data_IF_234758332571
#
_entry.id   IF_234758332571
#
_cell.length_a   1.000
_cell.length_b   1.000
_cell.length_c   1.000
_cell.angle_alpha   90.00
_cell.angle_beta   90.00
_cell.angle_gamma   90.00
#
_symmetry.space_group_name_H-M   'P 1'
#
loop_
_entity.id
_entity.type
_entity.pdbx_description
1 polymer ?
#
# COMPACT_ATOMS: atom_id res chain seq x y z
N UNK A 1 32.34 -42.27 39.00
CA UNK A 1 33.22 -41.89 40.22
C UNK A 1 31.90 -41.04 40.49
N UNK A 2 31.10 -41.51 41.47
CA UNK A 2 30.69 -41.01 42.56
C UNK A 2 30.49 -40.15 43.31
N UNK A 3 29.15 -39.57 43.69
CA UNK A 3 28.85 -40.10 45.15
C UNK A 3 27.97 -39.27 45.44
N UNK A 4 26.38 -38.95 45.18
CA UNK A 4 25.48 -39.51 46.30
C UNK A 4 25.32 -38.79 47.71
N UNK A 5 24.08 -38.32 48.14
CA UNK A 5 23.59 -38.40 49.05
C UNK A 5 22.97 -37.17 50.09
N UNK A 6 21.94 -36.31 50.55
CA UNK A 6 20.53 -37.33 51.28
C UNK A 6 20.22 -36.30 52.16
N UNK A 7 18.90 -36.85 52.10
CA UNK A 7 17.82 -35.74 52.80
C UNK A 7 17.94 -36.23 54.27
N UNK A 8 17.21 -35.36 55.42
CA UNK A 8 16.00 -36.25 55.89
C UNK A 8 15.08 -35.05 56.35
N UNK A 9 14.18 -34.84 56.36
CA UNK A 9 12.62 -35.26 56.99
C UNK A 9 12.38 -34.53 58.40
N UNK A 10 11.22 -34.64 58.92
CA UNK A 10 10.06 -34.64 59.88
C UNK A 10 10.24 -33.26 60.81
N UNK A 11 8.89 -32.94 61.36
CA UNK A 11 7.82 -33.41 62.01
C UNK A 11 6.34 -32.77 62.21
N UNK A 12 5.41 -32.62 61.54
CA UNK A 12 4.08 -32.59 62.26
C UNK A 12 4.01 -31.39 63.56
N UNK A 13 2.70 -31.18 63.87
CA UNK A 13 2.69 -30.40 64.74
C UNK A 13 0.94 -30.05 64.69
N UNK A 14 -0.03 -30.91 64.87
CA UNK A 14 -1.76 -30.94 65.14
C UNK A 14 -2.25 -29.87 66.45
N UNK A 15 -3.43 -29.00 65.75
CA UNK A 15 -3.98 -28.49 67.50
C UNK A 15 -5.39 -28.42 66.80
N UNK A 16 -6.01 -29.08 67.61
CA UNK A 16 -7.21 -29.09 67.71
C UNK A 16 -8.25 -27.38 67.58
N UNK A 17 -9.59 -27.92 67.49
CA UNK A 17 -10.51 -26.62 67.38
C UNK A 17 -11.40 -26.91 69.11
N UNK A 18 -11.93 -25.88 69.60
CA UNK A 18 -12.61 -25.98 70.82
C UNK A 18 -13.65 -24.85 70.24
N UNK A 19 -15.12 -25.20 70.89
CA UNK A 19 -16.45 -24.73 70.75
C UNK A 19 -17.00 -23.72 71.25
N UNK A 20 -17.57 -22.80 71.24
CA UNK A 20 -18.19 -21.12 71.78
C UNK A 20 -19.07 -21.69 72.30
N UNK A 21 -19.23 -21.00 73.86
CA UNK A 21 -19.89 -21.06 74.63
C UNK A 21 -21.24 -19.35 74.55
N UNK A 22 -21.77 -19.87 75.47
CA UNK A 22 -23.92 -19.23 74.84
C UNK A 22 -23.45 -17.76 75.66
N UNK A 23 -24.66 -17.15 74.70
CA UNK A 23 -24.81 -15.38 75.01
C UNK A 23 -25.95 -15.22 76.01
N UNK A 24 -26.02 -13.99 76.82
CA UNK A 24 -27.08 -13.44 77.79
C UNK A 24 -28.18 -12.83 76.89
N UNK A 25 -29.49 -12.17 77.27
CA UNK A 25 -30.13 -12.08 76.99
C UNK A 25 -30.57 -10.86 76.92
N UNK A 26 -31.26 -10.00 75.48
CA UNK A 26 -32.10 -8.84 75.99
C UNK A 26 -32.21 -7.10 75.77
N UNK A 27 -32.26 -6.72 74.28
CA UNK A 27 -32.64 -5.71 74.13
C UNK A 27 -33.62 -5.92 72.99
N UNK A 28 -34.66 -4.85 72.60
CA UNK A 28 -35.69 -4.91 71.79
C UNK A 28 -35.22 -4.06 70.35
N UNK A 29 -35.97 -4.41 69.60
CA UNK A 29 -35.86 -3.81 67.55
C UNK A 29 -35.98 -3.06 67.51
N UNK A 30 -34.85 -1.92 66.78
CA UNK A 30 -34.92 -1.04 66.27
C UNK A 30 -35.25 -1.72 64.57
N UNK A 31 -35.70 -0.56 63.87
CA UNK A 31 -36.20 -1.27 62.21
C UNK A 31 -34.84 -1.03 61.27
N UNK A 32 -35.20 -2.40 60.42
CA UNK A 32 -34.27 -2.64 59.35
C UNK A 32 -33.97 -1.68 58.13
N UNK A 33 -32.68 -1.08 57.79
CA UNK A 33 -32.46 -0.90 56.59
C UNK A 33 -32.30 -1.64 55.66
N UNK A 34 -33.00 -1.89 54.42
CA UNK A 34 -32.79 -2.74 53.15
C UNK A 34 -31.66 -3.23 52.53
N UNK A 35 -31.56 -4.03 51.69
CA UNK A 35 -30.56 -5.24 51.93
C UNK A 35 -29.66 -4.27 51.03
N UNK A 36 -28.45 -4.30 51.10
CA UNK A 36 -27.00 -3.90 50.68
C UNK A 36 -26.76 -4.78 49.80
N UNK A 37 -26.39 -4.73 48.41
CA UNK A 37 -26.00 -5.81 47.65
C UNK A 37 -24.47 -5.76 47.96
N UNK A 38 -23.74 -7.28 48.25
CA UNK A 38 -22.91 -7.68 48.55
C UNK A 38 -22.12 -7.49 47.46
N UNK A 39 -20.63 -7.33 47.08
CA UNK A 39 -19.97 -6.81 45.87
C UNK A 39 -20.13 -8.69 45.17
N UNK A 40 -20.37 -8.62 44.45
CA UNK A 40 -20.50 -9.85 43.29
C UNK A 40 -18.92 -9.80 42.72
N UNK A 41 -18.13 -10.80 42.70
CA UNK A 41 -16.99 -11.37 42.60
C UNK A 41 -16.71 -10.48 40.89
N UNK A 42 -15.86 -9.86 41.36
CA UNK A 42 -15.08 -9.43 39.55
C UNK A 42 -14.14 -10.59 39.09
N UNK A 43 -14.89 -11.21 37.67
CA UNK A 43 -14.00 -11.87 36.96
C UNK A 43 -13.42 -10.86 36.45
N UNK A 44 -12.16 -11.60 35.31
CA UNK A 44 -10.97 -10.75 35.21
C UNK A 44 -11.14 -9.66 33.70
N UNK A 45 -11.66 -8.41 34.08
CA UNK A 45 -11.82 -7.34 34.03
C UNK A 45 -11.18 -7.18 32.26
N UNK A 46 -11.37 -7.03 31.12
CA UNK A 46 -11.13 -6.72 29.89
C UNK A 46 -10.84 -5.38 29.93
N UNK A 47 -9.55 -5.07 30.19
CA UNK A 47 -9.59 -3.73 29.74
C UNK A 47 -9.26 -3.53 28.64
N UNK A 48 -10.30 -3.21 28.01
CA UNK A 48 -10.12 -2.28 27.08
C UNK A 48 -9.83 -1.36 27.40
N UNK A 49 -8.29 -1.27 26.76
CA UNK A 49 -7.78 0.53 26.26
C UNK A 49 -8.31 1.17 25.48
N UNK A 50 -9.07 1.77 26.04
CA UNK A 50 -9.98 3.11 25.30
C UNK A 50 -8.82 3.95 25.03
N UNK A 51 -8.22 4.12 24.04
CA UNK A 51 -7.05 4.74 23.37
C UNK A 51 -8.23 6.59 23.36
N UNK A 52 -8.24 7.03 24.26
CA UNK A 52 -8.57 8.28 23.96
C UNK A 52 -7.60 9.02 23.69
N UNK A 53 -7.44 9.07 21.88
CA UNK A 53 -6.68 10.43 21.76
C UNK A 53 -6.78 11.91 22.52
N UNK A 54 -5.97 12.73 22.43
CA UNK A 54 -6.46 14.11 22.83
C UNK A 54 -7.49 14.67 22.12
N UNK A 55 -8.69 14.84 23.37
CA UNK A 55 -10.12 15.37 23.22
C UNK A 55 -9.57 16.95 22.57
N UNK A 56 -10.47 16.63 21.31
CA UNK A 56 -10.58 18.16 20.72
C UNK A 56 -11.78 19.17 21.14
N UNK A 57 -11.99 20.15 20.74
CA UNK A 57 -13.11 20.64 21.29
C UNK A 57 -14.37 20.55 21.48
N UNK A 58 -14.77 20.15 22.57
CA UNK A 58 -16.53 19.40 22.47
C UNK A 58 -16.95 20.19 21.76
N UNK A 59 -18.04 19.73 20.20
CA UNK A 59 -19.34 20.08 20.19
C UNK A 59 -19.16 19.92 18.15
N UNK A 60 -18.61 19.16 17.43
CA UNK A 60 -18.59 18.73 16.74
C UNK A 60 -18.93 16.80 16.68
N UNK A 61 -20.03 16.44 16.56
CA UNK A 61 -20.54 14.68 16.56
C UNK A 61 -19.27 14.67 14.72
N UNK A 62 -18.53 13.67 14.95
CA UNK A 62 -17.78 13.45 13.23
C UNK A 62 -18.84 13.03 12.27
N UNK A 63 -19.09 13.94 11.22
CA UNK A 63 -19.95 13.49 10.50
C UNK A 63 -19.60 11.85 9.59
N UNK A 64 -20.69 11.01 9.81
CA UNK A 64 -20.14 9.53 9.88
C UNK A 64 -20.02 9.56 8.14
N UNK A 65 -19.58 8.90 7.52
CA UNK A 65 -18.90 8.41 6.21
C UNK A 65 -20.17 8.24 5.61
N UNK A 66 -20.58 8.88 4.05
CA UNK A 66 -21.55 8.44 3.74
C UNK A 66 -22.34 7.14 3.02
N UNK A 67 -20.97 5.93 3.17
CA UNK A 67 -21.19 4.48 2.74
C UNK A 67 -21.54 4.43 1.48
N UNK A 68 -21.23 5.21 0.38
CA UNK A 68 -22.25 5.01 -1.00
C UNK A 68 -22.41 6.37 -1.66
N UNK A 69 -23.31 6.77 -2.83
CA UNK A 69 -23.76 7.50 -3.43
C UNK A 69 -22.19 8.06 -4.46
N UNK A 70 -22.41 9.19 -4.50
CA UNK A 70 -21.18 9.74 -5.02
C UNK A 70 -19.34 9.15 -4.44
N UNK A 71 -19.69 8.53 -3.34
CA UNK A 71 -17.55 7.83 -3.15
C UNK A 71 -17.88 6.62 -4.11
N UNK A 72 -18.60 6.22 -4.73
CA UNK A 72 -18.37 5.09 -6.18
C UNK A 72 -17.76 5.61 -7.18
N UNK A 73 -18.01 6.91 -7.14
CA UNK A 73 -17.61 7.35 -8.47
C UNK A 73 -16.23 7.94 -7.78
N UNK A 74 -15.95 8.11 -6.55
CA UNK A 74 -14.38 8.71 -5.98
C UNK A 74 -13.77 7.19 -5.98
N UNK A 75 -14.23 6.27 -5.79
CA UNK A 75 -13.34 5.10 -5.88
C UNK A 75 -12.98 4.25 -7.18
N UNK A 76 -14.16 4.72 -8.45
CA UNK A 76 -13.72 4.11 -9.73
C UNK A 76 -12.17 5.41 -10.19
N UNK A 77 -12.48 6.69 -9.75
CA UNK A 77 -11.73 7.12 -10.53
C UNK A 77 -10.58 7.21 -9.36
N UNK A 78 -10.19 6.58 -8.25
CA UNK A 78 -9.09 6.03 -7.56
C UNK A 78 -8.29 4.46 -8.00
N UNK A 79 -9.52 4.38 -8.37
CA UNK A 79 -9.20 2.67 -9.09
C UNK A 79 -8.20 3.08 -10.79
N UNK A 80 -8.80 3.77 -11.40
CA UNK A 80 -7.87 4.48 -12.69
C UNK A 80 -6.71 4.88 -11.91
N UNK A 81 -6.71 5.91 -11.12
CA UNK A 81 -5.38 6.53 -10.70
C UNK A 81 -4.56 5.41 -9.98
N UNK A 82 -4.59 4.00 -9.43
CA UNK A 82 -3.90 3.46 -9.32
C UNK A 82 -3.48 2.45 -10.65
N UNK A 83 -4.55 1.98 -11.54
CA UNK A 83 -4.12 1.50 -12.56
C UNK A 83 -3.20 1.98 -13.17
N UNK A 84 -3.37 3.47 -13.38
CA UNK A 84 -2.54 4.40 -14.71
C UNK A 84 -1.35 4.47 -13.86
N UNK A 85 -0.96 4.92 -12.40
CA UNK A 85 0.42 5.05 -12.25
C UNK A 85 1.00 3.78 -12.45
N UNK A 86 0.72 2.68 -11.43
CA UNK A 86 1.41 1.61 -11.42
C UNK A 86 1.38 0.35 -12.74
N UNK A 87 0.48 0.58 -13.18
CA UNK A 87 0.28 0.22 -14.67
C UNK A 87 1.47 0.54 -15.44
N UNK A 88 1.74 2.10 -15.95
CA UNK A 88 2.87 2.36 -16.53
C UNK A 88 4.00 2.31 -15.94
N UNK A 89 4.38 1.59 -14.50
CA UNK A 89 5.42 1.73 -14.31
C UNK A 89 5.39 0.22 -14.04
N UNK A 90 4.89 -0.51 -14.00
CA UNK A 90 5.10 -2.19 -14.20
C UNK A 90 5.74 -2.68 -15.74
N UNK A 91 4.96 -1.92 -16.39
CA UNK A 91 4.91 -2.14 -17.82
C UNK A 91 6.54 -1.32 -18.70
N UNK A 92 7.25 -0.09 -17.24
CA UNK A 92 8.70 -0.04 -17.84
C UNK A 92 9.34 -0.99 -18.63
N UNK A 93 9.35 -2.14 -18.34
CA UNK A 93 9.70 -3.23 -19.09
C UNK A 93 9.95 -3.19 -20.60
N UNK A 94 8.67 -2.91 -20.93
CA UNK A 94 8.58 -3.11 -22.64
C UNK A 94 9.09 -1.33 -23.07
N UNK A 95 8.78 -0.03 -22.19
CA UNK A 95 9.62 0.93 -22.23
C UNK A 95 11.10 0.58 -22.42
N UNK A 96 11.53 0.23 -21.74
CA UNK A 96 12.98 -0.08 -21.36
C UNK A 96 13.57 -0.61 -22.78
N UNK A 97 13.14 -1.56 -23.37
CA UNK A 97 13.49 -2.19 -24.34
C UNK A 97 13.27 -1.39 -25.61
N UNK A 98 12.20 -0.45 -25.45
CA UNK A 98 11.81 0.43 -26.80
C UNK A 98 13.05 1.65 -26.72
N UNK A 99 13.26 2.44 -25.10
CA UNK A 99 14.20 2.89 -25.31
C UNK A 99 15.94 2.37 -25.81
N UNK A 100 15.91 1.21 -25.44
CA UNK A 100 17.45 0.91 -25.81
C UNK A 100 17.47 0.71 -27.64
N UNK A 101 16.01 0.57 -27.92
CA UNK A 101 15.75 0.03 -29.31
C UNK A 101 16.16 1.83 -29.83
N UNK A 102 15.36 2.73 -29.69
CA UNK A 102 15.57 4.07 -29.76
C UNK A 102 17.20 4.86 -29.56
N UNK A 103 17.64 4.82 -28.62
CA UNK A 103 18.87 5.58 -27.83
C UNK A 103 19.83 4.99 -27.72
N UNK A 104 19.84 3.33 -27.80
CA UNK A 104 20.82 2.62 -28.06
C UNK A 104 21.45 2.25 -28.83
N UNK A 105 22.90 1.99 -29.40
CA UNK A 105 24.06 1.29 -29.96
C UNK A 105 24.13 0.20 -29.68
N UNK A 106 24.20 -0.89 -30.45
CA UNK A 106 24.06 -2.39 -30.10
C UNK A 106 24.80 -3.00 -28.83
N UNK A 107 26.19 -2.63 -28.92
CA UNK A 107 26.94 -2.93 -27.87
C UNK A 107 27.44 -2.19 -26.81
N UNK A 108 26.97 -1.05 -26.16
CA UNK A 108 26.67 -0.14 -25.25
C UNK A 108 26.52 -0.53 -23.97
N UNK A 109 27.09 -1.00 -23.09
CA UNK A 109 26.71 -1.87 -21.63
C UNK A 109 26.44 0.02 -20.66
N UNK A 110 26.61 0.34 -21.34
CA UNK A 110 26.43 1.94 -20.46
C UNK A 110 25.08 2.21 -20.49
N UNK A 111 24.76 2.06 -21.93
CA UNK A 111 23.47 2.91 -22.19
C UNK A 111 22.38 1.82 -21.53
N UNK A 112 22.78 0.64 -21.25
CA UNK A 112 21.86 -0.65 -20.74
C UNK A 112 21.73 0.24 -19.22
N UNK A 113 22.74 0.49 -18.78
CA UNK A 113 22.72 0.65 -17.26
C UNK A 113 22.02 2.28 -17.19
N UNK A 114 22.58 3.07 -18.26
CA UNK A 114 21.55 4.17 -17.79
C UNK A 114 19.64 4.39 -17.91
N UNK A 115 19.61 3.37 -18.97
CA UNK A 115 18.27 3.69 -19.63
C UNK A 115 17.50 2.07 -18.16
N UNK A 116 17.79 1.27 -17.55
CA UNK A 116 17.60 1.28 -16.04
C UNK A 116 17.25 2.10 -15.02
N UNK A 117 18.37 3.16 -14.84
CA UNK A 117 18.53 4.16 -13.78
C UNK A 117 17.13 5.19 -14.13
N UNK A 118 16.56 5.20 -15.64
CA UNK A 118 15.26 6.01 -15.82
C UNK A 118 13.98 5.26 -15.20
N UNK A 119 14.06 4.06 -15.23
CA UNK A 119 12.67 3.14 -14.55
C UNK A 119 12.39 3.22 -13.35
N UNK A 120 14.57 2.97 -12.37
CA UNK A 120 13.98 2.49 -10.82
C UNK A 120 13.83 4.48 -10.90
N UNK A 121 14.42 5.33 -11.38
CA UNK A 121 14.39 6.39 -10.79
C UNK A 121 13.20 7.03 -10.36
N UNK A 122 12.34 6.92 -11.38
CA UNK A 122 10.78 7.52 -11.73
C UNK A 122 9.98 6.48 -10.11
N UNK A 123 10.47 4.91 -10.35
CA UNK A 123 9.41 4.48 -9.21
C UNK A 123 9.87 4.79 -7.96
N UNK A 124 11.37 5.25 -7.34
CA UNK A 124 11.65 5.82 -6.83
C UNK A 124 11.15 7.30 -5.97
N UNK A 125 11.55 8.00 -7.07
CA UNK A 125 10.52 9.17 -6.77
C UNK A 125 9.42 9.85 -6.62
N UNK A 126 8.42 8.46 -7.09
CA UNK A 126 6.97 8.27 -6.53
C UNK A 126 6.76 8.33 -4.82
N UNK A 127 7.39 7.23 -4.39
CA UNK A 127 7.45 7.01 -3.30
C UNK A 127 8.31 8.06 -2.36
N UNK A 128 8.99 8.49 -2.85
CA UNK A 128 10.08 9.58 -2.06
C UNK A 128 9.00 10.66 -2.37
N UNK A 129 8.55 11.18 -2.85
CA UNK A 129 7.58 12.63 -2.76
C UNK A 129 6.41 12.57 -2.16
N UNK A 130 6.06 11.30 -1.34
CA UNK A 130 4.59 11.07 -0.52
C UNK A 130 4.48 12.02 0.52
N UNK A 131 5.75 12.24 1.66
CA UNK A 131 5.53 12.89 2.52
C UNK A 131 5.63 14.29 2.12
N UNK A 132 6.14 14.54 0.97
CA UNK A 132 6.04 16.32 0.88
C UNK A 132 4.40 16.12 0.42
N UNK A 133 3.77 15.35 -0.45
CA UNK A 133 2.49 15.69 -0.72
C UNK A 133 1.36 15.09 0.12
N UNK A 134 1.90 14.40 1.43
CA UNK A 134 0.95 14.58 2.38
C UNK A 134 0.72 15.97 3.38
N UNK A 135 1.68 16.77 3.27
CA UNK A 135 1.80 18.26 3.81
C UNK A 135 0.70 18.95 2.70
N UNK A 136 0.73 18.54 1.28
CA UNK A 136 -0.03 19.60 0.06
C UNK A 136 -1.32 19.25 0.62
N UNK A 137 -1.64 17.61 0.85
CA UNK A 137 -3.03 17.44 0.57
C UNK A 137 -3.22 18.03 1.97
N UNK A 138 -3.18 17.54 3.12
CA UNK A 138 -3.69 18.50 4.10
C UNK A 138 -3.83 19.72 4.31
N UNK A 139 -3.12 20.16 3.08
CA UNK A 139 -2.98 22.30 3.67
C UNK A 139 -4.33 22.36 2.31
N UNK A 140 -4.27 22.07 1.07
CA UNK A 140 -5.44 22.09 0.01
C UNK A 140 -6.38 21.33 -0.05
N UNK A 141 -6.13 20.25 0.29
CA UNK A 141 -7.17 18.93 0.15
C UNK A 141 -6.89 18.23 -0.69
N UNK A 142 -6.98 16.75 -1.04
CA UNK A 142 -6.69 15.82 -2.06
C UNK A 142 -7.80 16.10 -3.29
N UNK A 143 -8.88 16.85 -3.57
CA UNK A 143 -9.22 17.40 -4.90
C UNK A 143 -7.53 18.04 -5.38
N UNK A 144 -7.64 19.46 -4.77
CA UNK A 144 -6.16 20.09 -5.73
C UNK A 144 -5.24 19.47 -5.72
N UNK A 145 -4.97 18.66 -4.67
CA UNK A 145 -3.15 17.81 -5.13
C UNK A 145 -3.62 17.27 -6.03
N UNK A 146 -4.32 16.28 -6.34
CA UNK A 146 -4.66 15.70 -7.15
C UNK A 146 -4.65 16.15 -8.61
N UNK A 147 -5.24 16.81 -9.31
CA UNK A 147 -5.35 17.26 -10.05
C UNK A 147 -4.51 18.07 -10.18
N UNK A 148 -3.73 18.69 -9.37
CA UNK A 148 -2.23 19.82 -9.65
C UNK A 148 -1.52 18.47 -10.23
N UNK A 149 -1.41 17.52 -9.55
CA UNK A 149 -0.41 16.10 -9.84
C UNK A 149 -0.69 15.49 -11.01
N UNK A 150 -2.04 15.04 -11.50
CA UNK A 150 -2.08 14.58 -12.57
C UNK A 150 -2.09 15.77 -14.20
N UNK A 151 -1.86 16.96 -13.79
CA UNK A 151 -1.50 17.74 -15.21
C UNK A 151 -0.01 17.82 -14.57
N UNK A 152 0.75 18.11 -13.42
CA UNK A 152 2.44 17.84 -13.77
C UNK A 152 2.55 16.52 -14.61
N UNK A 153 2.23 15.57 -14.21
CA UNK A 153 2.29 14.10 -14.59
C UNK A 153 2.35 13.90 -15.94
N UNK A 154 0.96 14.55 -16.29
CA UNK A 154 0.82 14.84 -18.10
C UNK A 154 2.05 15.96 -18.61
N UNK A 155 2.23 16.79 -18.30
CA UNK A 155 3.30 16.98 -18.99
C UNK A 155 4.37 16.89 -18.67
N UNK A 156 4.97 16.35 -17.57
CA UNK A 156 6.27 14.91 -17.66
C UNK A 156 6.36 14.17 -18.72
N UNK A 157 5.36 13.32 -19.14
CA UNK A 157 5.19 12.11 -20.13
C UNK A 157 4.77 12.93 -21.55
N UNK A 158 4.16 14.10 -21.60
CA UNK A 158 3.81 14.70 -22.61
C UNK A 158 5.74 15.50 -23.06
N UNK A 159 6.09 15.92 -22.00
CA UNK A 159 8.07 16.48 -22.50
C UNK A 159 8.61 15.16 -22.93
N UNK A 160 8.44 14.11 -22.27
CA UNK A 160 9.38 12.89 -22.38
C UNK A 160 9.14 12.79 -24.18
N UNK A 161 8.39 12.95 -24.99
CA UNK A 161 7.51 12.17 -25.91
C UNK A 161 8.76 12.89 -26.85
N UNK A 162 8.95 14.46 -26.85
CA UNK A 162 10.07 15.39 -27.18
C UNK A 162 11.36 15.13 -27.56
N UNK A 163 12.01 14.37 -26.41
CA UNK A 163 13.24 14.09 -26.09
C UNK A 163 13.65 13.68 -26.88
N UNK A 164 14.96 13.95 -27.44
CA UNK A 164 15.91 13.26 -28.65
C UNK A 164 17.04 12.64 -27.94
N UNK A 165 17.45 12.37 -26.49
CA UNK A 165 18.29 11.56 -25.52
C UNK A 165 18.32 11.46 -24.91
N UNK A 166 19.21 10.25 -23.99
CA UNK A 166 18.46 9.38 -22.40
C UNK A 166 18.21 10.78 -21.34
N UNK A 167 19.57 11.60 -21.45
CA UNK A 167 19.64 12.25 -20.21
C UNK A 167 18.46 13.07 -20.12
N UNK A 168 17.83 13.96 -21.02
CA UNK A 168 16.46 14.69 -20.40
C UNK A 168 15.54 13.60 -20.07
N UNK A 169 15.41 12.42 -20.59
CA UNK A 169 14.07 11.56 -19.53
C UNK A 169 14.42 11.49 -18.39
N UNK A 170 15.91 11.33 -17.45
CA UNK A 170 15.43 11.53 -15.94
C UNK A 170 14.56 12.74 -15.40
N UNK A 171 14.95 14.03 -15.97
CA UNK A 171 14.34 14.95 -15.25
C UNK A 171 13.07 14.83 -15.70
N UNK A 172 12.44 14.46 -17.16
CA UNK A 172 11.31 14.69 -17.55
C UNK A 172 10.41 13.89 -17.44
N UNK A 173 10.57 11.91 -17.44
CA UNK A 173 10.00 10.70 -16.75
C UNK A 173 10.67 10.29 -15.45
N UNK A 174 11.77 10.78 -15.36
CA UNK A 174 12.13 10.12 -14.15
C UNK A 174 12.11 11.09 -12.80
N UNK A 175 11.66 12.02 -12.94
CA UNK A 175 11.59 13.32 -11.96
C UNK A 175 9.82 13.80 -12.12
N UNK A 176 9.66 14.55 -12.90
CA UNK A 176 8.60 15.45 -13.47
C UNK A 176 7.36 14.88 -13.17
N UNK A 177 6.87 13.31 -14.36
CA UNK A 177 5.92 12.38 -14.46
C UNK A 177 5.59 11.91 -12.83
N UNK A 178 6.79 11.16 -12.30
CA UNK A 178 7.03 10.76 -11.03
C UNK A 178 6.24 11.36 -9.92
N UNK A 179 7.13 12.74 -9.86
CA UNK A 179 6.40 13.73 -8.72
C UNK A 179 4.52 13.87 -9.23
N UNK A 180 4.18 14.18 -10.43
CA UNK A 180 2.81 14.45 -10.66
C UNK A 180 2.54 12.85 -10.21
N UNK A 181 2.67 11.66 -10.79
CA UNK A 181 1.78 10.43 -10.16
C UNK A 181 1.93 10.42 -8.70
N UNK A 182 2.85 10.75 -7.58
CA UNK A 182 3.22 11.10 -6.34
C UNK A 182 1.52 11.89 -5.49
N UNK A 183 2.12 12.97 -6.50
CA UNK A 183 1.02 14.01 -6.19
C UNK A 183 -0.36 13.33 -6.61
N UNK A 184 -1.07 12.28 -7.42
CA UNK A 184 -2.41 12.28 -7.86
C UNK A 184 -2.83 10.86 -6.99
N UNK A 185 -1.39 10.08 -6.63
CA UNK A 185 -1.75 8.71 -6.34
C UNK A 185 -2.23 8.98 -4.59
N UNK A 186 -1.48 8.89 -3.91
CA UNK A 186 -1.66 9.49 -2.36
C UNK A 186 -2.75 10.22 -1.97
N UNK A 187 -2.98 11.03 -2.37
CA UNK A 187 -4.40 11.89 -1.98
C UNK A 187 -5.28 10.77 -2.28
N UNK A 188 -5.18 9.65 -3.33
CA UNK A 188 -6.34 9.03 -3.99
C UNK A 188 -6.92 7.93 -3.04
N UNK A 189 -5.54 7.78 -2.32
CA UNK A 189 -5.55 6.61 -0.73
C UNK A 189 -6.30 7.29 0.12
N UNK A 190 -6.20 8.60 0.81
CA UNK A 190 -6.33 9.51 1.66
C UNK A 190 -7.90 9.41 1.18
N UNK A 191 -8.40 9.77 0.27
CA UNK A 191 -10.12 11.01 -0.07
C UNK A 191 -10.82 9.39 -0.02
N UNK A 192 -10.39 8.40 0.34
CA UNK A 192 -11.26 6.97 0.58
C UNK A 192 -11.72 7.01 1.65
N UNK A 193 -11.18 7.41 2.78
CA UNK A 193 -11.29 6.85 4.42
C UNK A 193 -12.17 7.96 4.61
N UNK A 194 -12.64 9.15 3.43
CA UNK A 194 -13.35 10.28 4.18
C UNK A 194 -14.23 9.64 3.58
N UNK A 195 -14.97 9.08 2.46
CA UNK A 195 -15.87 8.39 2.14
C UNK A 195 -16.62 7.24 2.64
N UNK A 196 -15.77 6.36 3.29
CA UNK A 196 -15.96 4.97 3.77
C UNK A 196 -15.12 4.34 4.94
N UNK A 197 -15.94 4.20 6.06
CA UNK A 197 -15.43 3.59 7.40
C UNK A 197 -15.61 2.07 7.36
N UNK A 198 -16.52 1.56 7.31
CA UNK A 198 -17.31 0.50 7.64
C UNK A 198 -16.49 -0.49 6.11
N UNK A 199 -16.50 -0.44 4.48
CA UNK A 199 -16.21 -0.85 3.73
C UNK A 199 -15.07 -0.42 3.01
N UNK A 200 -13.90 0.38 4.12
CA UNK A 200 -12.64 0.57 3.69
C UNK A 200 -11.78 -0.31 3.16
N UNK A 201 -11.46 -1.28 3.82
CA UNK A 201 -11.26 -2.96 3.16
C UNK A 201 -11.48 -3.31 1.66
N UNK A 202 -12.75 -3.59 1.81
CA UNK A 202 -13.31 -3.72 0.54
C UNK A 202 -12.73 -2.85 -0.78
N UNK A 203 -13.15 -1.59 -0.12
CA UNK A 203 -12.90 -0.39 -1.16
C UNK A 203 -11.90 -0.47 -1.57
N UNK A 204 -10.84 -0.05 -1.14
CA UNK A 204 -9.49 0.33 -1.23
C UNK A 204 -8.62 -1.27 -1.92
N UNK A 205 -9.18 -2.97 -1.54
CA UNK A 205 -9.30 -4.02 -2.73
C UNK A 205 -9.29 -3.56 -3.89
N UNK A 206 -10.25 -3.02 -4.54
CA UNK A 206 -10.72 -2.74 -5.43
C UNK A 206 -9.87 -1.58 -6.33
N UNK A 207 -9.77 -0.50 -5.63
CA UNK A 207 -9.36 0.55 -5.56
C UNK A 207 -8.07 0.13 -6.21
N UNK A 208 -6.96 -0.94 -5.67
CA UNK A 208 -5.86 -1.44 -5.47
C UNK A 208 -5.44 -2.38 -6.90
N UNK A 209 -6.56 -3.27 -6.87
CA UNK A 209 -6.85 -4.26 -8.02
C UNK A 209 -6.92 -3.61 -9.24
N UNK A 210 -7.35 -2.49 -9.44
CA UNK A 210 -7.25 -1.75 -10.92
C UNK A 210 -5.53 -1.90 -11.03
N UNK A 211 -4.65 -1.77 -10.14
CA UNK A 211 -2.68 -1.55 -11.10
C UNK A 211 -2.84 -3.31 -11.60
N UNK A 212 -3.45 -4.26 -10.97
CA UNK A 212 -3.55 -5.39 -11.65
C UNK A 212 -3.82 -5.46 -12.66
N UNK A 213 -5.33 -5.40 -13.23
CA UNK A 213 -5.40 -5.14 -14.24
C UNK A 213 -4.53 -4.49 -15.19
N UNK A 214 -4.06 -3.01 -14.79
CA UNK A 214 -3.60 -2.14 -15.91
C UNK A 214 -2.30 -3.23 -15.90
N UNK A 215 -1.62 -3.87 -15.16
CA UNK A 215 -0.29 -4.53 -15.16
C UNK A 215 -0.27 -5.45 -15.98
N UNK A 216 -1.11 -6.11 -16.40
CA UNK A 216 -1.73 -7.43 -17.54
C UNK A 216 -1.82 -6.81 -18.24
N UNK A 217 -3.19 -5.46 -18.92
CA UNK A 217 -3.56 -5.58 -20.13
C UNK A 217 -2.43 -4.63 -20.53
N UNK A 218 -1.63 -3.55 -19.84
CA UNK A 218 -0.91 -2.50 -20.25
C UNK A 218 0.56 -2.58 -21.49
N UNK A 219 1.35 -3.64 -20.59
CA UNK A 219 2.57 -4.32 -21.49
C UNK A 219 2.08 -5.09 -22.97
N UNK A 220 1.00 -5.37 -22.31
CA UNK A 220 0.65 -5.87 -24.19
C UNK A 220 0.32 -4.68 -24.74
N UNK A 221 -0.34 -3.76 -24.73
CA UNK A 221 -0.63 -2.66 -25.18
C UNK A 221 0.25 -1.71 -25.95
N UNK A 222 1.40 -1.63 -25.23
CA UNK A 222 2.62 -1.07 -25.59
C UNK A 222 3.29 -1.89 -26.36
N UNK A 223 3.65 -2.71 -26.23
CA UNK A 223 4.58 -3.73 -26.84
C UNK A 223 4.06 -3.59 -28.39
N UNK A 224 2.44 -3.65 -28.57
CA UNK A 224 1.71 -3.45 -30.15
C UNK A 224 2.40 -2.23 -30.42
N UNK A 225 1.90 -0.67 -29.46
CA UNK A 225 1.85 0.07 -30.22
C UNK A 225 3.93 0.51 -29.90
N UNK A 226 4.61 -0.08 -29.25
CA UNK A 226 5.77 0.61 -29.91
C UNK A 226 6.39 0.11 -30.84
N UNK A 227 6.05 -1.64 -31.41
CA UNK A 227 6.60 -1.85 -32.77
C UNK A 227 5.52 -1.40 -33.68
N UNK A 228 4.81 -1.04 -33.27
CA UNK A 228 3.81 -0.09 -34.50
C UNK A 228 4.04 1.40 -35.16
N UNK A 229 4.21 1.63 -33.78
CA UNK A 229 4.01 3.65 -33.98
C UNK A 229 5.52 3.87 -33.39
N UNK A 230 6.62 3.26 -32.62
CA UNK A 230 7.13 3.61 -32.01
C UNK A 230 7.48 3.99 -30.67
N UNK A 231 8.32 4.36 -29.94
CA UNK A 231 8.54 4.79 -28.89
C UNK A 231 7.95 6.28 -28.31
N UNK A 232 7.95 7.60 -29.17
CA UNK A 232 7.70 8.32 -29.30
C UNK A 232 6.05 8.60 -29.16
N UNK A 233 5.44 8.23 -30.15
CA UNK A 233 3.86 8.14 -30.40
C UNK A 233 3.25 6.74 -28.64
N UNK A 234 4.10 6.07 -28.64
CA UNK A 234 3.38 5.32 -27.38
C UNK A 234 3.55 6.26 -25.94
N UNK A 235 4.55 7.00 -25.88
CA UNK A 235 4.44 7.75 -24.66
C UNK A 235 3.34 9.07 -25.04
N UNK A 236 3.11 9.28 -26.17
CA UNK A 236 1.59 10.40 -26.80
C UNK A 236 0.65 9.99 -26.26
N UNK A 237 0.24 8.23 -26.50
CA UNK A 237 -0.89 7.54 -26.19
C UNK A 237 -0.82 7.38 -24.68
N UNK A 238 -0.12 7.50 -24.02
CA UNK A 238 0.09 7.02 -22.67
C UNK A 238 -0.31 8.56 -21.88
N UNK A 239 -0.16 9.40 -22.55
CA UNK A 239 -0.84 11.05 -22.29
C UNK A 239 -2.00 10.65 -21.75
N UNK A 240 -2.81 10.38 -22.58
CA UNK A 240 -4.27 9.78 -22.82
C UNK A 240 -4.74 9.99 -21.19
N UNK A 241 -3.64 8.41 -20.87
CA UNK A 241 -4.29 8.04 -19.51
C UNK A 241 -4.17 8.82 -18.61
N UNK A 242 -3.35 9.84 -18.54
CA UNK A 242 -2.60 11.02 -17.59
C UNK A 242 -3.66 12.09 -17.22
N UNK A 243 -4.34 12.00 -18.69
CA UNK A 243 -5.39 13.31 -19.00
C UNK A 243 -6.84 12.47 -18.59
N UNK A 244 -7.20 11.57 -18.77
CA UNK A 244 -8.16 11.04 -17.98
C UNK A 244 -7.96 10.67 -16.14
N UNK A 245 -6.86 10.46 -15.90
CA UNK A 245 -6.78 10.70 -14.63
C UNK A 245 -7.07 12.69 -14.15
N UNK A 246 -6.50 13.04 -15.14
CA UNK A 246 -7.06 14.38 -14.30
C UNK A 246 -8.21 14.89 -14.24
N UNK A 247 -9.14 14.51 -15.07
CA UNK A 247 -10.23 14.31 -15.15
C UNK A 247 -11.18 13.73 -14.01
N UNK A 248 -10.55 12.70 -13.93
CA UNK A 248 -10.89 11.54 -12.69
C UNK A 248 -10.57 12.53 -11.46
N UNK A 249 -9.70 13.41 -11.37
CA UNK A 249 -9.09 14.18 -10.31
C UNK A 249 -10.24 15.00 -9.42
N UNK A 250 -11.25 15.16 -10.77
CA UNK A 250 -11.73 16.47 -10.60
C UNK A 250 -13.13 15.48 -8.83
N UNK A 251 -13.46 14.41 -9.64
CA UNK A 251 -14.63 13.79 -8.83
C UNK A 251 -13.99 14.15 -7.18
N UNK A 252 -12.79 14.31 -6.90
CA UNK A 252 -12.48 14.28 -5.47
C UNK A 252 -12.53 14.94 -4.48
N UNK A 253 -13.79 15.17 -4.68
CA UNK A 253 -14.96 16.98 -3.65
C UNK A 253 -14.98 16.58 -2.27
N UNK A 254 -14.21 16.94 -2.00
CA UNK A 254 -14.36 17.16 -0.38
C UNK A 254 -16.30 17.05 0.38
N UNK A 255 -16.18 16.68 1.09
CA UNK A 255 -17.62 16.22 1.56
C UNK A 255 -18.04 17.89 2.29
N UNK A 256 -18.53 18.35 2.03
CA UNK A 256 -19.43 19.49 2.67
C UNK A 256 -19.96 19.16 4.06
N UNK A 257 -19.15 19.80 4.77
CA UNK A 257 -19.62 19.74 6.49
C UNK A 257 -21.32 20.29 5.90
N UNK A 258 -22.33 19.66 5.99
CA UNK A 258 -23.57 20.10 6.14
C UNK A 258 -24.18 20.74 7.35
N UNK A 259 -23.44 21.46 8.37
CA UNK A 259 -24.08 21.94 9.58
C UNK A 259 -24.03 22.95 9.86
N UNK A 260 -23.89 23.90 8.69
CA UNK A 260 -23.66 25.41 8.90
C UNK A 260 -25.00 26.59 7.82
N UNK A 261 -25.62 25.55 7.14
CA UNK A 261 -26.00 26.26 6.40
C UNK A 261 -27.92 26.03 6.80
N UNK A 262 -28.23 25.91 7.69
CA UNK A 262 -29.97 25.96 8.55
C UNK A 262 -30.08 27.00 8.72
N UNK A 263 -29.20 28.15 9.23
CA UNK A 263 -29.55 29.35 9.54
C UNK A 263 -29.32 30.92 9.42
N UNK A 264 -30.04 30.75 7.78
CA UNK A 264 -29.89 32.04 6.94
C UNK A 264 -30.27 31.92 6.03
N UNK A 265 -32.08 32.28 5.96
CA UNK A 265 -32.70 32.61 5.09
C UNK A 265 -32.57 33.66 4.17
N UNK A 266 -32.18 33.76 3.28
CA UNK A 266 -32.11 34.73 2.53
C UNK A 266 -32.05 34.68 0.98
N UNK A 267 -32.68 35.30 0.25
CA UNK A 267 -33.03 34.63 -1.21
C UNK A 267 -32.22 35.05 -1.92
N UNK A 268 -31.54 34.58 -3.36
CA UNK A 268 -31.48 35.50 -4.45
C UNK A 268 -30.17 35.40 -4.38
N UNK A 269 -29.53 34.93 -5.75
CA UNK A 269 -27.96 34.95 -5.95
C UNK A 269 -27.13 34.10 -6.32
N UNK A 270 -27.35 34.64 -8.15
CA UNK A 270 -26.51 33.21 -9.01
C UNK A 270 -25.09 32.15 -9.33
N UNK A 271 -25.63 31.13 -8.99
CA UNK A 271 -24.38 29.81 -8.36
C UNK A 271 -23.80 30.05 -9.45
N UNK A 272 -22.34 30.54 -9.67
CA UNK A 272 -21.20 30.06 -10.26
C UNK A 272 -20.14 30.45 -9.18
N UNK A 273 -20.15 29.78 -8.35
CA UNK A 273 -19.00 30.53 -7.41
C UNK A 273 -18.17 29.10 -7.35
N UNK A 274 -17.15 28.99 -8.68
CA UNK A 274 -16.62 27.97 -8.55
C UNK A 274 -14.77 28.01 -7.42
N UNK A 275 -15.10 28.95 -6.48
CA UNK A 275 -14.39 28.94 -5.54
C UNK A 275 -14.95 29.69 -4.20
N UNK A 276 -15.39 28.29 -3.58
CA UNK A 276 -15.47 28.44 -2.12
C UNK A 276 -14.49 28.52 -1.49
N UNK A 277 -14.08 30.14 -0.89
CA UNK A 277 -13.24 30.60 -0.30
C UNK A 277 -12.92 29.56 1.44
N UNK A 278 -12.86 28.65 1.04
CA UNK A 278 -12.53 27.89 3.00
C UNK A 278 -11.42 28.35 3.47
N UNK A 279 -11.89 29.53 4.66
CA UNK A 279 -10.92 30.29 5.39
C UNK A 279 -9.91 29.29 5.87
N UNK A 280 -8.69 29.51 5.51
CA UNK A 280 -7.17 29.08 5.35
C UNK A 280 -6.93 28.67 6.97
N UNK A 281 -7.11 28.09 7.69
CA UNK A 281 -6.91 27.22 8.97
C UNK A 281 -5.65 27.39 8.79
N UNK A 282 -4.16 28.01 9.79
CA UNK A 282 -3.01 27.80 10.00
C UNK A 282 -2.60 26.15 10.00
N UNK A 283 -1.60 26.19 9.17
CA UNK A 283 -1.00 24.18 8.90
C UNK A 283 -0.85 23.85 10.43
N UNK A 284 -1.22 23.22 11.41
CA UNK A 284 -0.80 22.89 12.27
C UNK A 284 0.35 21.90 11.97
N UNK A 285 1.72 22.31 12.47
CA UNK A 285 2.45 22.19 11.95
C UNK A 285 3.30 21.30 10.83
N UNK A 286 4.35 22.12 10.14
CA UNK A 286 4.15 21.29 8.66
C UNK A 286 4.48 19.87 8.28
N UNK A 287 5.38 19.52 9.40
CA UNK A 287 5.37 18.07 9.77
C UNK A 287 5.17 17.48 11.31
N UNK A 288 4.20 16.57 10.86
CA UNK A 288 3.21 16.04 12.35
C UNK A 288 4.15 14.70 12.77
N UNK A 289 5.38 14.87 13.16
CA UNK A 289 6.08 14.22 13.78
C UNK A 289 5.16 13.47 15.10
N UNK A 290 4.65 13.95 15.83
CA UNK A 290 3.85 13.27 16.50
C UNK A 290 3.44 12.31 16.25
N UNK A 291 3.09 11.49 15.07
CA UNK A 291 2.23 10.51 14.77
C UNK A 291 2.97 9.26 15.41
N UNK A 292 4.51 9.19 15.06
CA UNK A 292 5.22 8.30 15.99
C UNK A 292 5.42 8.46 17.55
N UNK A 293 4.82 8.84 18.16
CA UNK A 293 4.59 9.02 19.45
C UNK A 293 3.40 7.40 19.88
N UNK A 294 2.73 7.37 18.58
CA UNK A 294 2.07 5.94 18.56
C UNK A 294 2.90 5.14 18.10
N UNK A 295 3.32 4.69 19.75
CA UNK A 295 4.49 2.83 19.32
C UNK A 295 3.63 1.53 18.39
N UNK A 296 2.15 1.65 17.97
CA UNK A 296 1.72 1.00 17.12
C UNK A 296 2.18 1.24 15.69
N UNK A 297 1.75 2.49 15.63
CA UNK A 297 2.25 3.08 14.11
C UNK A 297 3.75 3.19 14.23
N UNK A 298 4.58 3.60 15.29
CA UNK A 298 6.12 3.55 14.78
C UNK A 298 6.66 2.09 14.68
N UNK A 299 6.40 1.23 15.19
CA UNK A 299 6.45 -0.17 14.98
C UNK A 299 5.95 -0.97 13.11
N UNK A 300 5.20 -0.52 12.99
CA UNK A 300 4.11 -0.54 11.99
C UNK A 300 4.94 0.03 10.76
N UNK A 301 5.96 0.72 10.64
CA UNK A 301 6.14 2.40 9.23
C UNK A 301 7.64 1.83 9.52
N UNK A 302 8.32 1.26 10.46
CA UNK A 302 9.48 0.86 10.17
C UNK A 302 9.74 -0.40 9.70
N UNK A 303 8.63 -1.70 10.29
CA UNK A 303 8.77 -3.09 10.58
C UNK A 303 8.71 -3.10 8.69
N UNK A 304 7.45 -2.54 8.28
CA UNK A 304 6.89 -3.12 6.76
C UNK A 304 8.64 -2.30 5.47
N UNK A 305 9.15 -1.09 5.66
CA UNK A 305 9.93 -1.37 4.80
C UNK A 305 11.47 -2.03 5.35
N UNK A 306 11.79 -2.62 6.13
CA UNK A 306 12.19 -3.56 6.42
C UNK A 306 12.29 -5.04 5.96
N UNK A 307 10.55 -5.00 5.51
CA UNK A 307 10.04 -6.72 5.46
C UNK A 307 10.40 -6.27 3.72
N UNK A 308 10.28 -5.04 3.10
CA UNK A 308 10.30 -4.80 1.64
C UNK A 308 11.54 -5.29 0.88
N UNK A 309 12.34 -5.21 1.94
CA UNK A 309 14.52 -5.56 1.33
C UNK A 309 13.74 -7.05 0.85
N UNK A 310 13.69 -8.03 1.79
CA UNK A 310 13.13 -9.53 1.33
C UNK A 310 12.01 -9.55 0.26
N UNK A 311 11.42 -8.77 0.41
CA UNK A 311 10.07 -8.72 -0.74
C UNK A 311 10.57 -9.03 -2.36
N UNK A 312 11.41 -7.83 -2.15
CA UNK A 312 11.62 -7.72 -3.81
C UNK A 312 12.46 -8.95 -4.47
N UNK A 313 13.61 -9.73 -3.44
CA UNK A 313 14.35 -10.77 -3.80
C UNK A 313 13.64 -11.80 -4.95
N UNK A 314 12.24 -12.30 -4.35
CA UNK A 314 12.11 -13.52 -5.35
C UNK A 314 11.54 -13.24 -6.58
N UNK A 315 10.50 -11.68 -6.38
CA UNK A 315 10.45 -11.05 -7.91
C UNK A 315 11.70 -10.85 -8.92
N UNK A 316 12.43 -10.07 -8.39
CA UNK A 316 13.80 -10.14 -9.70
C UNK A 316 14.17 -11.33 -9.42
N UNK A 317 14.52 -12.36 -8.84
CA UNK A 317 15.28 -13.29 -9.37
C UNK A 317 14.58 -14.57 -9.97
N UNK A 318 12.89 -14.65 -9.87
CA UNK A 318 12.09 -15.66 -10.09
C UNK A 318 12.57 -16.18 -11.65
N UNK A 319 12.19 -15.36 -12.57
CA UNK A 319 12.27 -15.31 -14.16
C UNK A 319 13.41 -16.01 -14.34
N UNK A 320 15.30 -15.46 -13.61
CA UNK A 320 15.82 -15.87 -14.07
C UNK A 320 16.20 -17.60 -13.07
N UNK A 321 15.44 -17.89 -12.14
CA UNK A 321 15.85 -18.95 -11.74
C UNK A 321 14.64 -20.07 -12.73
N UNK A 322 13.31 -19.77 -13.48
CA UNK A 322 12.70 -20.21 -14.45
C UNK A 322 13.12 -20.68 -15.53
N UNK A 323 14.28 -19.47 -16.03
CA UNK A 323 14.51 -19.60 -16.95
C UNK A 323 16.21 -21.06 -17.07
N UNK A 324 16.89 -21.20 -15.74
CA UNK A 324 17.84 -21.58 -15.87
C UNK A 324 17.78 -23.42 -15.77
N UNK A 325 16.63 -23.64 -14.52
CA UNK A 325 16.00 -24.57 -13.94
C UNK A 325 15.25 -25.48 -15.14
N UNK A 326 13.68 -24.77 -15.50
CA UNK A 326 12.77 -25.55 -16.65
C UNK A 326 12.92 -25.10 -18.07
N UNK A 327 14.34 -25.26 -18.61
CA UNK A 327 14.69 -24.91 -20.34
C UNK A 327 13.78 -25.26 -20.97
N UNK A 328 13.47 -26.27 -21.15
CA UNK A 328 12.50 -27.35 -21.88
C UNK A 328 11.14 -26.78 -21.63
N UNK A 329 10.90 -25.44 -20.92
CA UNK A 329 9.11 -25.35 -21.12
C UNK A 329 9.14 -24.14 -21.83
N UNK A 330 8.18 -23.87 -22.58
CA UNK A 330 7.81 -22.52 -23.80
C UNK A 330 7.25 -21.32 -23.04
N UNK A 331 6.28 -22.02 -22.02
CA UNK A 331 5.23 -21.08 -21.26
C UNK A 331 5.95 -20.32 -20.21
N UNK A 332 7.47 -19.92 -20.29
CA UNK A 332 7.46 -19.13 -18.99
C UNK A 332 7.03 -18.46 -18.18
N UNK A 333 5.99 -17.53 -19.12
CA UNK A 333 5.86 -16.14 -18.50
C UNK A 333 4.59 -16.13 -17.94
N UNK A 334 3.88 -17.49 -18.05
CA UNK A 334 2.91 -17.65 -17.01
C UNK A 334 2.88 -17.94 -15.17
N UNK A 335 4.11 -17.85 -15.06
CA UNK A 335 4.91 -17.94 -13.63
C UNK A 335 4.09 -16.28 -13.16
N UNK A 336 4.79 -15.26 -13.84
CA UNK A 336 4.83 -13.93 -13.57
C UNK A 336 2.60 -13.68 -13.54
N UNK A 337 2.48 -14.12 -14.48
CA UNK A 337 1.20 -14.07 -15.20
C UNK A 337 0.08 -14.32 -13.46
N UNK A 338 0.68 -15.62 -13.21
CA UNK A 338 -0.35 -16.21 -12.17
C UNK A 338 -0.12 -15.43 -11.07
N UNK A 339 1.17 -14.70 -10.60
CA UNK A 339 0.79 -13.70 -9.71
C UNK A 339 0.54 -12.52 -9.63
N UNK A 340 0.26 -12.20 -10.72
CA UNK A 340 -0.28 -10.93 -11.09
C UNK A 340 -1.94 -10.91 -10.80
N UNK A 341 -2.08 -12.32 -11.46
CA UNK A 341 -4.08 -12.32 -11.63
C UNK A 341 -4.39 -12.47 -9.95
N UNK A 342 -3.49 -13.39 -9.39
CA UNK A 342 -3.78 -13.92 -7.90
C UNK A 342 -3.51 -12.52 -7.01
N UNK A 343 -3.11 -11.67 -7.37
CA UNK A 343 -2.46 -10.72 -6.23
C UNK A 343 -4.05 -10.10 -6.46
N UNK A 344 -4.28 -9.72 -7.94
CA UNK A 344 -5.66 -8.98 -8.30
C UNK A 344 -6.60 -9.81 -7.52
N UNK A 345 -6.91 -10.80 -7.45
CA UNK A 345 -8.31 -11.40 -6.56
C UNK A 345 -7.71 -11.54 -5.13
N UNK A 346 -6.49 -12.01 -4.63
CA UNK A 346 -5.91 -11.38 -3.51
C UNK A 346 -6.78 -10.13 -2.47
N UNK A 347 -6.85 -8.90 -3.71
CA UNK A 347 -6.74 -7.48 -2.69
C UNK A 347 -8.03 -7.10 -2.73
N UNK A 348 -8.73 -7.98 -3.81
CA UNK A 348 -10.50 -8.34 -3.55
C UNK A 348 -10.92 -9.15 -2.30
N UNK A 349 -10.36 -10.38 -2.43
CA UNK A 349 -10.96 -11.05 -1.21
C UNK A 349 -10.25 -10.89 -0.01
N UNK A 350 -8.65 -10.13 0.72
CA UNK A 350 -8.38 -9.78 2.00
C UNK A 350 -9.34 -8.48 1.46
N UNK A 351 -9.46 -7.67 0.93
CA UNK A 351 -10.29 -6.39 0.98
C UNK A 351 -11.38 -6.79 1.91
N UNK A 352 -11.90 -7.81 1.55
CA UNK A 352 -13.75 -7.64 2.30
C UNK A 352 -13.44 -8.69 3.47
N UNK A 353 -12.47 -9.43 3.60
CA UNK A 353 -11.94 -10.18 4.59
C UNK A 353 -12.18 -9.06 5.98
N UNK A 354 -11.11 -7.88 5.43
CA UNK A 354 -10.80 -7.05 6.80
C UNK A 354 -11.65 -6.28 7.05
N UNK A 355 -12.83 -6.26 6.67
CA UNK A 355 -14.16 -5.39 6.65
C UNK A 355 -15.10 -6.16 7.32
N UNK A 356 -15.59 -7.81 7.09
CA UNK A 356 -16.17 -8.26 7.65
C UNK A 356 -15.97 -8.95 8.58
N UNK A 357 -15.19 -9.17 8.82
CA UNK A 357 -14.20 -10.41 10.38
C UNK A 357 -14.28 -9.57 12.06
N UNK A 358 -15.09 -9.61 12.70
CA UNK A 358 -15.19 -8.79 13.66
C UNK A 358 -14.33 -8.84 14.50
N UNK A 359 -13.10 -8.44 15.44
CA UNK A 359 -12.45 -9.03 16.29
C UNK A 359 -10.98 -9.27 15.54
N UNK A 360 -10.42 -9.22 14.28
CA UNK A 360 -9.27 -9.77 13.88
C UNK A 360 -8.48 -8.21 13.46
N UNK A 361 -7.74 -7.92 14.13
CA UNK A 361 -7.06 -6.61 13.63
C UNK A 361 -6.14 -6.55 12.29
N UNK A 362 -6.47 -6.24 11.59
CA UNK A 362 -5.85 -6.23 9.92
C UNK A 362 -4.45 -6.21 10.45
N UNK A 363 -3.69 -5.60 11.14
CA UNK A 363 -2.21 -6.12 11.18
C UNK A 363 -1.49 -7.12 11.34
N UNK A 364 -2.77 -7.83 12.14
CA UNK A 364 -2.45 -9.73 12.15
C UNK A 364 -2.37 -10.06 10.18
N UNK A 365 -3.29 -9.88 9.42
CA UNK A 365 -3.61 -10.30 8.70
C UNK A 365 -2.14 -9.99 7.39
N UNK A 366 -1.68 -8.85 7.98
CA UNK A 366 -0.62 -8.07 7.33
C UNK A 366 0.64 -8.76 7.27
N UNK A 367 0.71 -9.21 8.77
CA UNK A 367 1.77 -9.61 9.05
C UNK A 367 1.98 -11.48 9.07
N UNK A 368 0.99 -12.45 8.84
CA UNK A 368 0.39 -13.08 7.83
C UNK A 368 0.71 -13.49 6.47
N UNK A 369 0.33 -11.96 5.89
CA UNK A 369 0.71 -11.91 4.10
C UNK A 369 2.31 -12.26 4.08
N UNK A 370 3.43 -11.66 5.27
CA UNK A 370 4.44 -11.16 5.02
C UNK A 370 4.91 -13.03 5.21
N UNK A 371 4.35 -13.44 6.34
CA UNK A 371 4.70 -14.95 6.68
C UNK A 371 4.90 -15.63 5.34
N UNK A 372 3.41 -15.78 4.88
CA UNK A 372 3.64 -16.77 3.62
C UNK A 372 4.34 -16.39 2.38
N UNK A 373 4.49 -15.30 2.51
CA UNK A 373 5.11 -14.81 0.66
C UNK A 373 6.92 -15.10 1.37
N UNK A 374 7.40 -15.04 2.35
CA UNK A 374 8.44 -15.64 2.87
C UNK A 374 8.44 -16.91 2.96
N UNK A 375 7.72 -17.80 3.31
CA UNK A 375 7.71 -18.91 3.43
C UNK A 375 7.20 -19.86 1.51
N UNK A 376 6.88 -18.95 0.70
CA UNK A 376 6.34 -19.19 -0.14
C UNK A 376 8.04 -19.49 -0.96
N UNK A 377 8.17 -17.91 -1.00
CA UNK A 377 9.91 -17.65 -1.50
C UNK A 377 10.62 -18.49 -1.05
N UNK A 378 11.11 -18.94 0.11
CA UNK A 378 11.66 -20.34 0.63
C UNK A 378 11.44 -21.47 -0.28
N UNK A 379 10.42 -21.86 -0.79
CA UNK A 379 9.98 -22.78 -1.16
C UNK A 379 10.20 -23.09 -2.90
N UNK A 380 10.79 -21.52 -3.80
CA UNK A 380 10.77 -21.48 -4.72
C UNK A 380 11.88 -22.44 -5.11
N UNK A 381 13.20 -22.06 -4.96
CA UNK A 381 14.93 -22.77 -4.62
C UNK A 381 14.44 -24.44 -4.68
N UNK A 382 13.16 -25.00 -3.62
CA UNK A 382 13.15 -26.56 -3.74
C UNK A 382 12.08 -27.38 -4.71
N UNK A 383 11.29 -26.74 -5.20
CA UNK A 383 10.84 -26.54 -6.64
C UNK A 383 11.09 -27.56 -7.65
N UNK A 384 11.23 -29.06 -7.96
CA UNK A 384 11.56 -29.66 -8.63
C UNK A 384 10.86 -29.94 -10.35
N UNK A 385 9.34 -29.43 -9.77
CA UNK A 385 8.56 -29.34 -11.04
C UNK A 385 7.99 -28.37 -11.45
N UNK A 386 7.51 -27.80 -12.63
CA UNK A 386 6.86 -26.72 -12.81
C UNK A 386 5.42 -26.34 -12.50
N UNK A 387 4.64 -27.27 -12.71
CA UNK A 387 3.08 -26.76 -11.64
C UNK A 387 3.19 -27.19 -10.37
N UNK A 388 4.78 -27.69 -9.59
CA UNK A 388 4.74 -27.04 -8.12
C UNK A 388 5.21 -25.56 -7.96
N UNK A 389 6.11 -24.92 -8.77
CA UNK A 389 6.34 -23.67 -8.58
C UNK A 389 5.09 -22.84 -9.44
N UNK A 390 4.06 -23.09 -9.95
CA UNK A 390 3.06 -22.69 -10.18
C UNK A 390 2.57 -22.59 -8.91
N UNK A 391 2.00 -23.61 -7.95
CA UNK A 391 1.24 -23.41 -6.89
C UNK A 391 1.92 -22.78 -6.42
N UNK A 392 2.91 -22.89 -5.82
CA UNK A 392 4.03 -21.81 -5.11
C UNK A 392 3.55 -20.51 -5.63
N UNK A 393 3.68 -20.30 -6.47
CA UNK A 393 3.50 -18.48 -7.22
C UNK A 393 2.08 -18.01 -7.02
N UNK A 394 1.18 -18.67 -7.17
CA UNK A 394 -0.49 -18.60 -6.83
C UNK A 394 -0.83 -18.34 -5.46
N UNK A 395 -0.07 -18.87 -4.52
CA UNK A 395 -0.13 -18.73 -3.14
C UNK A 395 0.46 -17.41 -2.79
N UNK A 396 1.49 -16.82 -3.26
CA UNK A 396 2.46 -15.92 -2.74
C UNK A 396 1.72 -14.65 -3.70
N UNK A 397 1.35 -14.60 -4.96
CA UNK A 397 0.79 -13.90 -5.19
C UNK A 397 -0.62 -13.30 -4.91
N UNK A 398 -1.76 -14.38 -4.02
CA UNK A 398 -2.62 -14.71 -2.95
C UNK A 398 -2.12 -13.07 -2.01
N UNK A 399 -0.96 -14.08 -0.67
CA UNK A 399 -0.91 -12.96 0.30
C UNK A 399 -0.17 -11.64 -0.31
N UNK A 400 0.63 -11.52 -1.57
CA UNK A 400 1.06 -9.80 -2.13
C UNK A 400 -0.15 -8.91 -2.21
N UNK A 401 -1.57 -9.45 -2.66
CA UNK A 401 -2.90 -8.99 -2.93
C UNK A 401 -3.01 -7.98 -1.35
N UNK A 402 -2.96 -9.45 -0.47
CA UNK A 402 -3.37 -9.01 1.02
C UNK A 402 -2.85 -8.09 1.77
N UNK A 403 -1.07 -7.86 1.73
CA UNK A 403 -0.69 -6.75 1.73
C UNK A 403 -0.96 -5.45 1.08
N UNK A 404 -1.32 -5.57 -0.15
CA UNK A 404 -1.45 -4.07 -0.65
C UNK A 404 -2.26 -3.85 -0.65
N UNK A 405 -3.29 -4.37 -0.27
CA UNK A 405 -4.99 -4.19 0.08
C UNK A 405 -5.12 -3.41 1.44
N UNK A 406 -4.49 -4.05 2.78
CA UNK A 406 -4.91 -3.28 3.87
C UNK A 406 -3.94 -2.78 4.32
N UNK A 407 -2.73 -2.27 3.80
CA UNK A 407 -2.20 -0.99 4.16
C UNK A 407 -2.97 0.22 4.33
N UNK A 408 -3.76 0.82 4.04
CA UNK A 408 -4.06 2.00 3.62
C UNK A 408 -5.11 1.58 5.01
N UNK A 409 -6.01 0.94 4.86
CA UNK A 409 -7.09 0.48 6.05
C UNK A 409 -6.36 0.54 7.56
N UNK A 410 -5.25 -0.26 7.54
CA UNK A 410 -4.15 -0.04 8.71
C UNK A 410 -3.91 1.00 9.36
N UNK A 411 -3.56 2.10 8.36
CA UNK A 411 -3.07 3.52 8.83
C UNK A 411 -4.37 4.10 9.48
N UNK A 412 -5.54 4.22 8.60
CA UNK A 412 -6.62 4.88 9.54
C UNK A 412 -7.37 4.05 10.56
N UNK A 413 -6.83 2.86 10.98
CA UNK A 413 -7.34 2.36 12.24
C UNK A 413 -5.94 2.71 13.36
N UNK A 414 -4.97 2.99 12.83
CA UNK A 414 -3.79 3.11 13.98
C UNK A 414 -3.78 4.75 13.84
N UNK A 415 -4.23 5.60 13.52
CA UNK A 415 -3.69 6.81 13.37
C UNK A 415 -5.24 8.04 13.28
N UNK A 416 -6.20 7.21 13.02
CA UNK A 416 -7.66 7.98 12.57
C UNK A 416 -7.45 9.35 11.20
N UNK A 417 -8.96 9.26 10.44
CA UNK A 417 -8.86 10.26 9.73
C UNK A 417 -8.45 11.32 9.63
N UNK A 418 -7.69 11.97 10.59
CA UNK A 418 -7.15 13.06 11.11
C UNK A 418 -5.77 13.16 10.53
N UNK A 419 -4.98 12.28 10.80
CA UNK A 419 -3.67 12.39 10.88
C UNK A 419 -3.06 11.02 9.46
N UNK A 420 -4.07 10.15 9.08
CA UNK A 420 -3.77 10.06 8.56
C UNK A 420 -3.17 9.96 6.85
N UNK A 421 -2.96 11.32 6.39
CA UNK A 421 -2.57 11.65 5.17
C UNK A 421 -1.27 11.67 5.57
N UNK A 422 -0.64 12.33 6.50
CA UNK A 422 0.98 12.07 6.87
C UNK A 422 1.69 10.62 7.47
N UNK A 423 0.45 9.64 7.93
CA UNK A 423 0.93 8.41 8.03
C UNK A 423 1.35 8.05 6.49
N UNK A 424 0.18 8.10 5.84
CA UNK A 424 0.55 7.35 4.67
C UNK A 424 1.87 7.62 3.91
N UNK A 425 2.08 9.10 3.89
CA UNK A 425 2.67 9.63 3.38
C UNK A 425 4.09 9.20 3.70
N UNK A 426 4.25 9.38 5.26
CA UNK A 426 5.78 8.83 5.59
C UNK A 426 6.22 6.91 5.42
N UNK A 427 5.26 6.46 5.51
CA UNK A 427 5.51 5.14 5.57
C UNK A 427 5.76 4.88 4.07
N UNK A 428 4.74 5.69 3.41
CA UNK A 428 5.00 5.56 1.75
C UNK A 428 6.84 6.31 1.23
N UNK A 429 6.39 7.22 1.89
CA UNK A 429 8.54 8.01 2.07
C UNK A 429 9.57 6.62 2.40
N UNK A 430 9.32 6.08 3.57
CA UNK A 430 10.11 4.89 4.10
C UNK A 430 10.31 3.67 2.73
N UNK A 431 9.34 3.45 2.39
CA UNK A 431 9.47 2.40 1.42
C UNK A 431 9.93 2.51 -0.29
N UNK A 432 10.15 4.27 -0.24
CA UNK A 432 11.32 4.27 -1.28
C UNK A 432 12.87 3.89 -0.86
N UNK A 433 13.27 3.76 -0.11
CA UNK A 433 14.27 3.02 -0.03
C UNK A 433 14.61 1.98 -0.68
N UNK A 434 13.93 0.74 0.10
CA UNK A 434 13.95 -0.47 -0.21
C UNK A 434 13.31 -0.84 -1.71
N UNK A 435 12.58 0.12 -2.29
CA UNK A 435 11.90 0.34 -3.81
C UNK A 435 13.07 0.32 -4.60
N UNK A 436 13.83 1.56 -4.43
CA UNK A 436 15.11 1.87 -5.28
C UNK A 436 16.63 1.02 -4.87
N UNK A 437 16.54 0.94 -3.95
CA UNK A 437 17.77 0.05 -3.64
C UNK A 437 17.78 -1.50 -3.74
N UNK A 438 16.40 -2.20 -3.44
CA UNK A 438 16.59 -3.21 -3.81
C UNK A 438 16.67 -3.97 -4.94
N UNK A 439 16.25 -3.63 -6.26
CA UNK A 439 16.83 -4.08 -7.46
C UNK A 439 18.31 -4.09 -7.61
N UNK A 440 18.83 -2.82 -7.32
CA UNK A 440 20.40 -3.10 -7.60
C UNK A 440 20.97 -4.12 -6.21
N UNK A 441 20.66 -4.17 -5.23
CA UNK A 441 21.44 -5.11 -4.42
C UNK A 441 21.19 -6.07 -4.93
N UNK A 442 19.92 -6.28 -5.11
CA UNK A 442 19.50 -8.40 -5.68
C UNK A 442 20.86 -8.45 -6.44
N UNK A 443 21.73 -7.63 -7.82
CA UNK A 443 22.02 -7.53 -8.94
C UNK A 443 23.73 -8.60 -8.74
N UNK A 444 24.40 -7.94 -8.10
CA UNK A 444 25.73 -8.03 -7.39
C UNK A 444 26.15 -9.81 -7.39
N UNK A 445 25.10 -10.63 -6.89
CA UNK A 445 25.00 -11.59 -6.57
C UNK A 445 24.39 -12.70 -8.18
N UNK A 446 23.95 -11.74 -9.33
CA UNK A 446 23.76 -12.06 -10.66
C UNK A 446 24.54 -11.80 -11.83
N UNK A 447 25.75 -11.14 -11.34
CA UNK A 447 26.28 -10.34 -12.42
C UNK A 447 27.89 -10.81 -12.54
N UNK A 448 27.75 -11.71 -11.36
CA UNK A 448 29.07 -12.37 -10.87
C UNK A 448 29.32 -13.83 -12.26
N UNK A 449 28.00 -14.52 -12.74
CA UNK A 449 28.41 -15.27 -13.67
C UNK A 449 27.40 -15.01 -15.09
N UNK A 450 26.67 -14.08 -15.51
CA UNK A 450 26.71 -13.56 -16.65
C UNK A 450 26.37 -12.18 -17.24
N UNK A 451 26.74 -11.30 -18.15
CA UNK A 451 26.74 -9.89 -18.73
C UNK A 451 25.51 -9.77 -19.08
N UNK A 452 24.86 -8.82 -18.01
CA UNK A 452 23.58 -8.57 -18.32
C UNK A 452 22.84 -7.86 -20.02
N UNK A 453 24.26 -7.78 -20.28
CA UNK A 453 23.64 -7.36 -22.18
C UNK A 453 23.42 -8.92 -22.96
N UNK A 454 24.01 -9.68 -22.17
CA UNK A 454 23.36 -11.05 -23.15
C UNK A 454 21.80 -11.87 -22.62
N UNK A 455 21.41 -11.52 -21.94
CA UNK A 455 19.81 -11.80 -21.52
C UNK A 455 18.95 -10.74 -22.29
N UNK A 456 18.87 -10.17 -22.12
CA UNK A 456 18.38 -9.00 -22.98
C UNK A 456 18.64 -9.25 -24.80
N UNK A 457 19.60 -9.14 -24.75
CA UNK A 457 19.45 -9.68 -26.66
C UNK A 457 19.26 -11.14 -26.73
N UNK A 458 19.50 -12.25 -26.08
CA UNK A 458 18.85 -13.24 -26.64
C UNK A 458 17.49 -13.83 -26.51
N UNK A 459 16.62 -12.85 -25.47
CA UNK A 459 15.17 -12.54 -25.87
C UNK A 459 14.79 -11.50 -27.28
N UNK A 460 15.66 -10.79 -27.20
CA UNK A 460 15.42 -10.17 -28.42
C UNK A 460 15.62 -10.36 -29.79
N UNK A 461 17.25 -11.32 -29.64
CA UNK A 461 17.42 -12.19 -30.95
C UNK A 461 16.19 -13.15 -31.24
N UNK A 462 15.86 -13.83 -30.30
CA UNK A 462 15.01 -15.08 -30.63
C UNK A 462 13.82 -14.73 -31.33
N UNK A 463 12.69 -13.66 -30.57
CA UNK A 463 11.79 -12.77 -30.93
C UNK A 463 12.32 -12.71 -32.85
N UNK A 464 13.20 -11.88 -32.95
CA UNK A 464 13.21 -11.98 -34.84
C UNK A 464 13.48 -13.23 -35.12
N UNK A 465 14.21 -14.25 -34.71
CA UNK A 465 14.33 -15.12 -35.53
C UNK A 465 13.09 -16.18 -35.78
N UNK A 466 12.13 -16.13 -34.92
CA UNK A 466 10.58 -16.52 -34.70
C UNK A 466 9.52 -15.98 -35.85
N UNK A 467 10.34 -14.72 -36.12
CA UNK A 467 9.71 -13.80 -37.45
C UNK A 467 9.47 -13.86 -38.87
N UNK A 468 11.28 -14.71 -38.98
CA UNK A 468 11.70 -14.95 -39.99
C UNK A 468 11.93 -16.69 -40.48
N UNK A 469 10.68 -17.27 -39.92
CA UNK A 469 10.37 -18.81 -40.46
C UNK A 469 8.86 -18.52 -40.02
#
# INVERSE_FOLDING_TARGET
>A
MVSSQEEPAAARGTSEAQPPGPAPPGAAPLPCPGPLDGPEAAGPEKVEVELAGPAGPAGAEPLEPPEGGWGWLVMLAAMWCNGSVFGIQNACGVLFVSMLKTFGSKDDDKMVFKTAWVSSLSMGMIFFCCPIVSVFTDVFGCWRTAVVGAAVGFVGLMSSSFVSSIEPLYLTYGIIFACGCSFAYQPSLVILGHYFKKRLGLVNGIVTAGSSIFTILLPFLLRVLTDSVGLFYTLRVLCIFMFVLFLAGFTYRPLASSAKDKDSGTKGGNRFSLFSRRKFSPPKKIFNFAIFKVTAYAVWAVGIPLALFGYFVPYVHLMKHVNERFQDEKNKEVVLMCIGITSGVGRLLFGRIADYVPGVKKVYLQVLSFFFIGLMSMMIPLCSVFGALIAVCLIMGLFDGCFISIMAPIAFELVGAQDVSQAIGFLLGFMSIPMTVGPPIAEPHVSANLPVGNLVMDQASRTTTEQTK
#
